data_IF_000947470578
#
_entry.id   IF_000947470578
#
_cell.length_a   1.000
_cell.length_b   1.000
_cell.length_c   1.000
_cell.angle_alpha   90.00
_cell.angle_beta   90.00
_cell.angle_gamma   90.00
#
_symmetry.space_group_name_H-M   'P 1'
#
loop_
_entity.id
_entity.type
_entity.pdbx_description
1 polymer ?
#
# COMPACT_ATOMS: atom_id res chain seq x y z
N UNK A 1 -5.66 -35.15 -41.05
CA UNK A 1 -3.86 -35.16 -40.37
C UNK A 1 -3.69 -33.53 -41.12
N UNK A 2 -3.27 -32.71 -39.87
CA UNK A 2 -1.98 -31.00 -40.20
C UNK A 2 -0.73 -31.99 -39.72
N UNK A 3 0.08 -31.87 -40.63
CA UNK A 3 1.50 -32.11 -40.21
C UNK A 3 2.14 -30.92 -39.65
N UNK A 4 2.64 -31.72 -38.47
CA UNK A 4 3.78 -30.93 -37.66
C UNK A 4 4.93 -30.67 -38.40
N UNK A 5 5.01 -29.10 -38.10
CA UNK A 5 6.18 -28.86 -38.54
C UNK A 5 7.42 -28.66 -37.93
N UNK A 6 8.43 -29.81 -38.29
CA UNK A 6 9.68 -30.21 -37.38
C UNK A 6 10.40 -29.33 -37.41
N UNK A 7 10.55 -28.02 -37.72
CA UNK A 7 11.32 -26.99 -38.21
C UNK A 7 12.10 -26.32 -36.95
N UNK A 8 11.75 -26.46 -35.55
CA UNK A 8 12.26 -26.00 -34.78
C UNK A 8 13.64 -26.20 -33.67
N UNK A 9 14.69 -26.13 -34.01
CA UNK A 9 16.36 -26.33 -33.24
C UNK A 9 15.74 -27.03 -31.47
N UNK A 10 16.29 -27.77 -30.54
CA UNK A 10 15.98 -27.47 -29.66
C UNK A 10 16.92 -26.80 -28.73
N UNK A 11 16.41 -25.79 -27.95
CA UNK A 11 16.78 -24.85 -27.30
C UNK A 11 17.98 -24.87 -26.58
N UNK A 12 19.32 -25.04 -26.83
CA UNK A 12 20.07 -25.31 -25.56
C UNK A 12 19.94 -24.77 -24.14
N UNK A 13 19.31 -25.70 -23.04
CA UNK A 13 19.34 -24.68 -21.81
C UNK A 13 20.55 -25.07 -21.37
N UNK A 14 20.61 -23.50 -20.71
CA UNK A 14 22.12 -23.43 -19.91
C UNK A 14 21.77 -23.64 -18.08
N UNK A 15 23.08 -24.47 -18.46
CA UNK A 15 23.51 -24.75 -16.63
C UNK A 15 23.47 -23.32 -15.88
N UNK A 16 23.48 -23.02 -14.36
CA UNK A 16 23.86 -22.61 -13.56
C UNK A 16 22.93 -21.08 -14.00
N UNK A 17 22.40 -20.47 -14.19
CA UNK A 17 22.14 -19.32 -14.66
C UNK A 17 21.82 -18.12 -13.55
N UNK A 18 21.21 -19.12 -12.47
CA UNK A 18 21.52 -17.80 -11.68
C UNK A 18 22.91 -17.18 -10.83
N UNK A 19 23.70 -17.64 -10.89
CA UNK A 19 24.98 -16.95 -10.75
C UNK A 19 25.55 -16.41 -11.76
N UNK A 20 25.24 -16.39 -12.97
CA UNK A 20 25.85 -15.67 -13.88
C UNK A 20 25.05 -14.17 -14.45
N UNK A 21 25.99 -13.18 -14.38
CA UNK A 21 25.41 -11.78 -14.71
C UNK A 21 25.23 -11.62 -16.49
N UNK A 22 25.34 -12.34 -17.20
CA UNK A 22 25.02 -12.42 -18.59
C UNK A 22 23.66 -12.69 -18.63
N UNK A 23 23.15 -12.86 -18.07
CA UNK A 23 21.53 -13.20 -18.38
C UNK A 23 20.36 -12.41 -18.25
N UNK A 24 19.47 -12.42 -19.02
CA UNK A 24 18.07 -11.37 -18.87
C UNK A 24 16.68 -12.33 -18.86
N UNK A 25 15.76 -11.99 -18.29
CA UNK A 25 14.29 -12.31 -18.68
C UNK A 25 13.69 -12.10 -19.58
N UNK A 26 13.53 -13.05 -20.52
CA UNK A 26 12.94 -12.36 -22.21
C UNK A 26 11.55 -12.47 -22.16
N UNK A 27 10.96 -11.80 -20.82
CA UNK A 27 9.54 -11.40 -20.74
C UNK A 27 9.46 -9.97 -20.34
N UNK A 28 11.09 -9.45 -19.71
CA UNK A 28 10.19 -7.89 -19.19
C UNK A 28 12.36 -7.75 -18.81
N UNK A 29 13.23 -8.36 -19.24
CA UNK A 29 14.47 -7.72 -18.77
C UNK A 29 15.01 -7.70 -17.24
N UNK A 30 14.50 -8.69 -16.23
CA UNK A 30 14.97 -8.77 -14.85
C UNK A 30 15.97 -9.78 -14.81
N UNK A 31 16.54 -10.02 -13.84
CA UNK A 31 17.27 -10.88 -13.08
C UNK A 31 16.79 -12.57 -13.60
N UNK A 32 17.10 -13.20 -14.33
CA UNK A 32 16.15 -14.40 -14.40
C UNK A 32 16.48 -15.30 -13.12
N UNK A 33 15.35 -16.27 -12.93
CA UNK A 33 15.79 -17.36 -11.71
C UNK A 33 15.92 -18.48 -12.41
N UNK A 34 15.64 -19.16 -13.27
CA UNK A 34 15.80 -20.01 -14.01
C UNK A 34 14.78 -20.30 -15.61
N UNK A 35 14.88 -21.13 -15.66
CA UNK A 35 13.77 -21.94 -17.07
C UNK A 35 12.24 -21.81 -16.22
N UNK A 36 11.54 -21.35 -16.11
CA UNK A 36 9.72 -21.32 -15.78
C UNK A 36 9.12 -21.51 -16.95
N UNK A 37 8.34 -22.74 -16.58
CA UNK A 37 6.83 -22.97 -18.52
C UNK A 37 8.43 -22.75 -19.60
N UNK A 38 9.09 -23.76 -19.52
CA UNK A 38 9.82 -23.71 -20.97
C UNK A 38 11.09 -22.39 -21.16
N UNK A 39 10.51 -21.41 -20.39
CA UNK A 39 11.51 -20.31 -21.14
C UNK A 39 12.29 -19.44 -19.53
N UNK A 40 13.49 -19.19 -20.15
CA UNK A 40 14.12 -18.22 -18.90
C UNK A 40 13.69 -16.95 -18.96
N UNK A 41 13.06 -17.24 -17.64
CA UNK A 41 12.58 -16.04 -16.87
C UNK A 41 12.61 -15.65 -15.25
N UNK A 42 12.01 -14.46 -14.91
CA UNK A 42 12.24 -13.76 -13.74
C UNK A 42 11.21 -15.03 -12.49
N UNK A 43 10.83 -14.46 -10.80
CA UNK A 43 10.30 -15.23 -10.59
C UNK A 43 8.68 -14.22 -10.46
N UNK A 44 8.60 -13.00 -11.33
CA UNK A 44 7.58 -11.92 -11.57
C UNK A 44 6.90 -12.51 -12.67
N UNK A 45 7.23 -13.07 -13.60
CA UNK A 45 7.14 -13.24 -14.74
C UNK A 45 6.01 -14.76 -14.60
N UNK A 46 7.27 -15.65 -13.70
CA UNK A 46 6.20 -17.44 -13.35
C UNK A 46 5.30 -16.83 -13.14
N UNK A 47 5.07 -16.14 -11.48
CA UNK A 47 4.37 -16.05 -10.74
C UNK A 47 2.43 -15.79 -11.41
N UNK A 48 2.82 -14.33 -12.48
CA UNK A 48 2.19 -13.84 -13.40
C UNK A 48 1.79 -14.71 -14.52
N UNK A 49 2.77 -15.56 -15.15
CA UNK A 49 1.90 -16.49 -15.75
C UNK A 49 1.07 -17.63 -15.27
N UNK A 50 1.70 -18.05 -14.46
CA UNK A 50 1.12 -19.57 -13.26
C UNK A 50 -0.71 -19.14 -12.73
N UNK A 51 -0.71 -17.67 -12.21
CA UNK A 51 -1.95 -17.10 -11.42
C UNK A 51 -2.84 -16.99 -12.66
N UNK A 52 -2.47 -16.47 -14.03
CA UNK A 52 -3.25 -16.07 -15.26
C UNK A 52 -3.77 -17.06 -15.54
N UNK A 53 -3.10 -18.42 -15.83
CA UNK A 53 -3.99 -19.41 -16.39
C UNK A 53 -4.72 -20.12 -15.37
N UNK A 54 -4.42 -20.14 -13.93
CA UNK A 54 -5.01 -20.91 -13.06
C UNK A 54 -6.30 -20.31 -12.83
N UNK A 55 -6.42 -19.00 -12.85
CA UNK A 55 -7.62 -18.16 -12.63
C UNK A 55 -7.89 -17.80 -14.23
N UNK A 56 -7.86 -17.92 -14.99
CA UNK A 56 -8.45 -17.81 -16.42
C UNK A 56 -8.67 -16.48 -16.43
N UNK A 57 -7.88 -15.86 -16.21
CA UNK A 57 -7.47 -14.26 -16.85
C UNK A 57 -7.64 -13.99 -17.90
N UNK A 58 -8.41 -13.43 -18.23
CA UNK A 58 -7.71 -12.56 -19.96
C UNK A 58 -7.89 -11.12 -19.75
N UNK A 59 -6.90 -10.63 -20.40
CA UNK A 59 -6.64 -9.21 -20.27
C UNK A 59 -6.36 -8.93 -21.92
N UNK A 60 -6.87 -7.18 -21.86
CA UNK A 60 -7.02 -6.36 -22.60
C UNK A 60 -5.77 -5.12 -22.46
N UNK A 61 -5.35 -4.64 -23.16
CA UNK A 61 -4.14 -3.66 -23.71
C UNK A 61 -5.14 -2.02 -24.20
N UNK A 62 -5.04 -1.46 -23.21
CA UNK A 62 -4.99 0.19 -23.75
C UNK A 62 -5.37 0.87 -24.45
N UNK A 63 -3.31 0.49 -25.10
CA UNK A 63 -2.33 1.31 -26.09
C UNK A 63 -2.21 0.19 -27.02
N UNK A 64 -3.34 -0.26 -27.85
CA UNK A 64 -3.46 -0.79 -29.12
C UNK A 64 -2.43 -2.17 -29.17
N UNK A 65 -1.98 -3.25 -27.79
CA UNK A 65 -1.53 -4.03 -27.76
C UNK A 65 0.13 -3.86 -27.97
N UNK A 66 0.94 -2.58 -28.41
CA UNK A 66 2.24 -2.36 -28.46
C UNK A 66 3.13 -1.96 -27.40
N UNK A 67 2.49 -2.25 -25.95
CA UNK A 67 3.05 -1.51 -24.64
C UNK A 67 4.88 -2.07 -24.54
N UNK A 68 5.61 -0.98 -25.02
CA UNK A 68 6.91 -1.85 -24.22
C UNK A 68 6.96 -1.30 -22.65
N UNK A 69 7.87 -2.35 -22.31
CA UNK A 69 7.38 -2.74 -20.49
C UNK A 69 8.63 -3.38 -20.14
N UNK A 70 9.98 -3.33 -19.08
CA UNK A 70 10.78 -3.37 -18.60
C UNK A 70 10.93 -4.26 -16.92
N UNK A 71 11.82 -4.15 -16.28
CA UNK A 71 11.15 -5.01 -14.97
C UNK A 71 10.80 -3.31 -14.17
N UNK A 72 10.59 -2.71 -14.22
CA UNK A 72 10.30 -1.34 -13.39
C UNK A 72 8.89 -1.61 -14.19
N UNK A 73 8.68 -1.06 -15.49
CA UNK A 73 7.01 -0.61 -15.81
C UNK A 73 6.50 -2.26 -16.48
N UNK A 74 6.76 -4.01 -16.07
CA UNK A 74 6.09 -4.77 -16.61
C UNK A 74 4.44 -4.89 -15.70
N UNK A 75 3.82 -3.50 -14.82
CA UNK A 75 2.75 -4.47 -14.51
C UNK A 75 2.23 -2.94 -15.07
N UNK A 76 2.61 -2.17 -16.14
CA UNK A 76 1.77 -0.93 -16.68
C UNK A 76 0.75 -2.00 -17.59
N UNK A 77 0.77 -2.48 -18.46
CA UNK A 77 0.21 -3.27 -19.19
C UNK A 77 0.20 -5.37 -19.02
N UNK A 78 -0.99 -6.15 -18.44
CA UNK A 78 -1.15 -6.78 -17.89
C UNK A 78 -1.49 -7.89 -19.17
N UNK A 79 -1.93 -7.40 -20.17
CA UNK A 79 -2.20 -7.60 -21.90
C UNK A 79 -0.88 -8.11 -22.59
N UNK A 80 -0.28 -7.24 -23.20
CA UNK A 80 1.32 -7.02 -23.76
C UNK A 80 2.23 -7.89 -22.74
N UNK A 81 2.28 -8.18 -21.61
CA UNK A 81 2.95 -8.65 -20.65
C UNK A 81 2.29 -10.23 -20.95
N UNK A 82 1.28 -10.55 -20.76
CA UNK A 82 0.70 -11.65 -21.17
C UNK A 82 0.56 -12.60 -22.20
N UNK A 83 0.76 -11.42 -23.21
CA UNK A 83 1.39 -11.86 -24.56
C UNK A 83 2.52 -11.73 -25.02
N UNK A 84 3.28 -11.62 -24.57
CA UNK A 84 4.92 -11.80 -24.49
C UNK A 84 5.35 -12.88 -23.40
N UNK A 85 4.65 -13.02 -22.84
CA UNK A 85 4.67 -14.64 -22.27
C UNK A 85 4.61 -15.64 -22.97
N UNK A 86 3.34 -15.71 -23.68
CA UNK A 86 2.75 -16.68 -24.88
C UNK A 86 3.62 -16.54 -25.82
N UNK A 87 4.02 -15.28 -25.89
CA UNK A 87 4.59 -14.83 -27.66
C UNK A 87 6.40 -15.53 -27.73
N UNK A 88 6.73 -15.49 -26.22
CA UNK A 88 8.28 -16.18 -25.85
C UNK A 88 7.94 -17.42 -25.37
N UNK A 89 7.15 -18.04 -25.44
CA UNK A 89 6.82 -19.63 -25.39
C UNK A 89 6.64 -19.97 -23.94
N UNK A 90 5.85 -19.37 -23.21
CA UNK A 90 5.79 -19.86 -22.10
C UNK A 90 4.90 -21.27 -22.00
N UNK A 91 4.66 -22.41 -21.83
CA UNK A 91 4.03 -23.75 -21.59
C UNK A 91 2.77 -23.61 -20.67
N UNK A 92 1.62 -23.47 -20.94
CA UNK A 92 0.99 -23.44 -19.92
C UNK A 92 0.57 -25.10 -19.55
N UNK A 93 0.89 -25.90 -20.46
CA UNK A 93 0.54 -27.21 -19.53
C UNK A 93 1.41 -27.74 -18.37
N UNK A 94 2.86 -27.09 -17.92
CA UNK A 94 3.60 -27.19 -17.05
C UNK A 94 2.55 -26.64 -15.98
N UNK A 95 1.72 -26.15 -15.48
CA UNK A 95 1.13 -25.83 -14.34
C UNK A 95 0.26 -26.80 -13.86
N UNK A 96 0.67 -27.48 -12.70
CA UNK A 96 -0.44 -27.72 -11.68
C UNK A 96 -2.05 -27.61 -11.59
N UNK A 97 -2.89 -27.90 -12.14
CA UNK A 97 -4.10 -27.39 -11.33
C UNK A 97 -4.32 -27.36 -9.70
N UNK A 98 -4.75 -26.19 -8.93
CA UNK A 98 -5.64 -26.73 -7.60
C UNK A 98 -6.67 -27.79 -7.30
N UNK A 99 -6.71 -29.08 -7.35
CA UNK A 99 -7.57 -29.84 -7.22
C UNK A 99 -8.60 -29.89 -5.87
N UNK A 100 -9.65 -29.63 -5.96
CA UNK A 100 -10.66 -29.48 -4.87
C UNK A 100 -10.96 -30.71 -4.11
N UNK A 101 -9.38 -31.34 -3.48
CA UNK A 101 -9.75 -32.56 -2.14
C UNK A 101 -8.51 -32.21 -1.42
N UNK A 102 -9.10 -31.98 -0.06
CA UNK A 102 -8.40 -32.76 1.29
C UNK A 102 -7.51 -32.67 1.30
N UNK A 103 -7.01 -31.80 2.78
CA UNK A 103 -5.30 -32.37 3.33
C UNK A 103 -5.75 -33.61 3.94
N UNK A 104 -4.51 -34.23 3.35
CA UNK A 104 -4.19 -35.32 4.10
C UNK A 104 -2.31 -35.54 4.29
N UNK A 105 -1.70 -35.47 5.77
CA UNK A 105 -0.48 -35.21 5.70
C UNK A 105 0.43 -36.05 5.23
N UNK A 106 1.74 -35.77 5.24
CA UNK A 106 3.40 -36.25 5.71
C UNK A 106 3.82 -36.94 4.18
N UNK A 107 5.03 -37.36 4.26
CA UNK A 107 6.62 -36.94 3.53
C UNK A 107 6.68 -38.47 2.83
N UNK A 108 7.58 -38.02 2.07
CA UNK A 108 9.01 -39.12 1.80
C UNK A 108 8.61 -40.46 0.71
N UNK A 109 9.86 -40.08 -0.50
CA UNK A 109 10.71 -41.73 -0.84
C UNK A 109 10.17 -42.58 -1.51
N UNK A 110 10.49 -42.47 -2.62
CA UNK A 110 10.87 -44.22 -3.37
C UNK A 110 10.08 -45.20 -3.75
N UNK A 111 10.33 -44.87 -5.21
CA UNK A 111 10.20 -46.64 -6.07
C UNK A 111 9.61 -47.54 -6.05
N UNK A 112 8.71 -47.28 -6.92
CA UNK A 112 8.50 -48.71 -7.96
C UNK A 112 7.46 -48.97 -9.07
N UNK A 113 7.26 -49.67 -10.32
CA UNK A 113 7.07 -49.57 -11.43
C UNK A 113 5.52 -50.95 -11.48
N UNK A 114 4.37 -50.32 -12.06
CA UNK A 114 3.90 -51.08 -12.81
C UNK A 114 2.92 -50.73 -13.69
N UNK A 115 2.63 -51.43 -14.84
CA UNK A 115 1.99 -50.94 -15.88
C UNK A 115 0.02 -51.27 -15.72
N UNK A 116 -0.88 -50.91 -16.05
CA UNK A 116 -1.94 -51.65 -16.53
C UNK A 116 -2.65 -50.27 -16.82
N UNK A 117 -3.27 -50.64 -18.54
CA UNK A 117 -3.72 -49.76 -19.68
C UNK A 117 -5.69 -50.50 -19.87
N UNK A 118 -6.50 -49.76 -19.41
CA UNK A 118 -7.54 -49.62 -20.83
C UNK A 118 -8.92 -48.60 -20.01
N UNK A 119 -8.67 -47.55 -21.16
CA UNK A 119 -9.63 -46.71 -21.65
C UNK A 119 -11.07 -47.03 -21.07
N UNK A 120 -11.52 -45.76 -20.91
CA UNK A 120 -12.72 -45.26 -21.92
C UNK A 120 -13.27 -43.55 -21.31
N UNK A 121 -13.09 -42.77 -22.35
CA UNK A 121 -13.41 -41.31 -22.97
C UNK A 121 -14.27 -40.93 -22.09
N UNK A 122 -13.88 -39.37 -21.19
CA UNK A 122 -14.52 -38.03 -21.04
C UNK A 122 -14.41 -37.57 -22.68
N UNK A 123 -15.12 -36.10 -22.87
CA UNK A 123 -15.87 -35.67 -24.43
C UNK A 123 -15.40 -34.62 -24.62
N UNK A 124 -15.02 -34.34 -25.66
CA UNK A 124 -14.79 -33.61 -26.36
C UNK A 124 -14.34 -32.16 -26.43
N UNK A 125 -13.26 -31.77 -26.25
CA UNK A 125 -12.76 -30.72 -26.35
C UNK A 125 -12.94 -30.20 -27.89
N UNK A 126 -14.22 -29.55 -27.54
CA UNK A 126 -14.15 -28.37 -28.52
C UNK A 126 -13.61 -27.20 -28.47
N UNK A 127 -12.61 -26.82 -29.88
CA UNK A 127 -12.29 -25.91 -30.61
C UNK A 127 -12.30 -24.44 -29.30
N UNK A 128 -11.54 -23.81 -28.73
CA UNK A 128 -11.26 -22.85 -28.45
C UNK A 128 -11.55 -21.79 -29.63
N UNK A 129 -12.61 -21.88 -30.15
CA UNK A 129 -12.96 -20.79 -31.01
C UNK A 129 -12.29 -19.55 -30.79
N UNK A 130 -11.97 -18.38 -30.99
CA UNK A 130 -11.63 -17.35 -31.07
C UNK A 130 -12.84 -16.35 -30.30
N UNK A 131 -12.36 -16.51 -29.44
CA UNK A 131 -13.45 -15.36 -28.35
C UNK A 131 -13.60 -14.20 -28.89
N UNK A 132 -14.96 -13.34 -29.27
CA UNK A 132 -15.52 -12.42 -29.39
C UNK A 132 -14.22 -11.42 -29.25
N UNK A 133 -13.57 -10.24 -29.33
CA UNK A 133 -13.27 -8.92 -28.72
C UNK A 133 -14.44 -8.84 -28.11
N UNK A 134 -14.98 -8.85 -26.26
CA UNK A 134 -16.06 -8.43 -25.29
C UNK A 134 -15.11 -7.50 -25.37
N UNK A 135 -15.60 -6.08 -25.19
CA UNK A 135 -15.43 -4.70 -25.16
C UNK A 135 -15.77 -4.42 -23.28
N UNK A 136 -14.42 -4.56 -22.64
CA UNK A 136 -14.60 -4.41 -21.04
C UNK A 136 -15.76 -3.04 -20.95
N UNK A 137 -16.48 -3.95 -19.86
CA UNK A 137 -17.24 -2.22 -19.64
C UNK A 137 -16.18 -0.86 -19.16
N UNK A 138 -16.45 0.29 -19.57
CA UNK A 138 -15.50 1.58 -19.28
C UNK A 138 -15.40 1.66 -17.49
N UNK A 139 -16.50 1.36 -17.12
CA UNK A 139 -16.58 1.69 -15.15
C UNK A 139 -16.01 0.52 -14.93
N UNK A 140 -15.50 -0.62 -15.44
CA UNK A 140 -14.53 -1.65 -14.35
C UNK A 140 -12.90 -1.16 -14.37
N UNK A 141 -13.21 -0.90 -15.91
CA UNK A 141 -11.86 0.04 -16.61
C UNK A 141 -11.29 1.25 -15.17
N UNK A 142 -12.18 2.08 -15.14
CA UNK A 142 -11.88 3.17 -14.76
C UNK A 142 -12.31 2.77 -12.71
N UNK A 143 -12.89 1.63 -12.29
CA UNK A 143 -12.12 1.23 -11.29
C UNK A 143 -11.32 1.14 -10.58
N UNK A 144 -10.44 0.03 -12.07
CA UNK A 144 -9.15 -0.50 -11.39
C UNK A 144 -8.15 0.50 -11.26
N UNK A 145 -8.34 1.45 -12.64
CA UNK A 145 -7.42 2.89 -12.24
C UNK A 145 -7.32 3.82 -11.16
N UNK A 146 -8.40 3.78 -10.82
CA UNK A 146 -8.26 4.59 -9.43
C UNK A 146 -8.07 3.90 -8.23
N UNK A 147 -8.20 2.76 -7.93
CA UNK A 147 -7.39 1.96 -7.16
C UNK A 147 -5.89 1.66 -7.01
N UNK A 148 -5.33 1.61 -8.73
CA UNK A 148 -4.15 1.76 -8.91
C UNK A 148 -3.57 3.00 -8.37
N UNK A 149 -4.60 4.22 -9.03
CA UNK A 149 -4.07 5.63 -7.99
C UNK A 149 -3.44 5.90 -6.95
N UNK A 150 -4.86 5.00 -6.03
CA UNK A 150 -4.70 5.19 -4.24
C UNK A 150 -3.41 4.25 -3.99
N UNK A 151 -2.66 3.49 -4.44
CA UNK A 151 -2.04 2.20 -4.27
C UNK A 151 -0.37 3.00 -4.64
N UNK A 152 -0.46 3.86 -5.82
CA UNK A 152 0.51 4.61 -6.32
C UNK A 152 0.98 5.78 -5.42
N UNK A 153 -0.06 6.27 -4.93
CA UNK A 153 -0.09 7.52 -3.92
C UNK A 153 0.63 6.66 -2.69
N UNK A 154 0.15 5.66 -2.08
CA UNK A 154 0.64 5.11 -0.91
C UNK A 154 2.43 4.66 -0.63
N UNK A 155 2.41 3.74 -2.47
CA UNK A 155 3.58 3.54 -2.86
C UNK A 155 4.56 4.73 -2.61
N UNK A 156 4.27 5.77 -3.25
CA UNK A 156 5.00 6.95 -3.21
C UNK A 156 5.41 7.37 -1.83
N UNK A 157 4.26 7.72 -1.12
CA UNK A 157 4.08 7.31 0.73
C UNK A 157 5.53 6.40 1.23
N UNK A 158 5.47 5.43 1.23
CA UNK A 158 5.93 4.57 1.35
C UNK A 158 7.18 4.35 1.42
N UNK A 159 8.07 5.06 0.15
CA UNK A 159 9.14 5.07 -0.15
C UNK A 159 9.91 6.35 0.39
N UNK A 160 9.09 7.74 0.43
CA UNK A 160 9.55 8.58 1.07
C UNK A 160 10.14 8.25 2.76
N UNK A 161 8.68 7.78 3.17
CA UNK A 161 8.71 7.62 4.80
C UNK A 161 10.45 6.81 5.19
N UNK A 162 10.66 5.27 4.47
CA UNK A 162 11.27 4.63 4.51
C UNK A 162 13.12 5.42 4.10
N UNK A 163 13.04 6.43 3.45
CA UNK A 163 14.26 6.90 2.56
C UNK A 163 14.37 8.28 3.66
N UNK A 164 13.48 8.97 3.48
CA UNK A 164 14.12 10.16 4.07
C UNK A 164 12.55 10.62 5.24
N UNK A 165 13.40 11.30 6.12
CA UNK A 165 12.68 12.00 7.73
C UNK A 165 12.13 13.50 6.82
N UNK A 166 11.19 13.43 6.19
CA UNK A 166 10.59 14.70 6.27
C UNK A 166 9.57 15.80 7.22
N UNK A 167 11.10 16.01 7.84
CA UNK A 167 10.76 17.06 8.70
C UNK A 167 10.56 18.78 8.33
N UNK A 168 9.93 19.25 9.25
CA UNK A 168 8.99 20.83 8.54
C UNK A 168 8.92 22.10 10.29
N UNK A 169 9.49 23.06 10.21
CA UNK A 169 9.54 23.75 10.82
C UNK A 169 8.57 25.05 10.81
N UNK A 170 8.02 24.93 9.78
CA UNK A 170 6.87 25.44 9.16
C UNK A 170 5.10 25.66 9.56
N UNK A 171 4.50 26.42 9.40
CA UNK A 171 3.08 26.31 9.67
C UNK A 171 2.19 25.42 8.61
N UNK A 172 1.51 24.81 9.30
CA UNK A 172 0.04 24.28 8.39
C UNK A 172 -0.11 25.01 6.87
N UNK A 173 -0.31 26.62 7.30
CA UNK A 173 -0.95 26.99 6.33
C UNK A 173 0.43 26.88 4.97
N UNK A 174 2.12 27.42 5.51
CA UNK A 174 2.59 27.43 4.76
C UNK A 174 2.96 26.30 3.43
N UNK A 175 2.55 25.47 4.81
CA UNK A 175 2.82 23.75 3.25
C UNK A 175 1.75 23.26 2.77
N UNK A 176 0.08 24.02 3.00
CA UNK A 176 -0.05 23.85 1.82
C UNK A 176 -0.36 24.65 0.69
N UNK A 177 0.58 25.77 0.80
CA UNK A 177 1.02 26.66 -0.58
C UNK A 177 2.23 26.17 -1.12
N UNK A 178 3.23 24.90 -0.41
CA UNK A 178 3.95 24.34 -1.15
C UNK A 178 3.40 23.26 -2.40
N UNK A 179 4.47 23.43 -3.46
CA UNK A 179 4.54 22.29 -4.11
C UNK A 179 4.13 21.12 -3.72
N UNK A 180 3.18 19.47 -4.14
CA UNK A 180 2.68 18.22 -4.00
C UNK A 180 3.90 17.84 -4.43
N UNK A 181 4.52 16.94 -3.18
CA UNK A 181 5.68 15.83 -3.26
C UNK A 181 5.32 14.60 -3.60
N UNK A 182 4.01 14.19 -3.61
CA UNK A 182 3.61 12.86 -4.04
C UNK A 182 3.19 12.86 -5.46
N UNK A 183 2.80 13.40 -6.13
CA UNK A 183 1.81 13.94 -7.41
C UNK A 183 3.21 14.23 -8.69
N UNK A 184 4.11 14.54 -8.09
CA UNK A 184 4.88 15.21 -9.36
C UNK A 184 6.10 14.00 -9.77
N UNK A 185 5.74 14.39 -10.97
CA UNK A 185 7.08 12.98 -11.89
C UNK A 185 8.41 13.19 -11.85
N UNK A 186 8.57 14.69 -10.97
CA UNK A 186 9.61 14.79 -10.59
C UNK A 186 9.70 14.50 -9.09
N UNK A 187 10.26 13.53 -8.54
CA UNK A 187 10.48 13.78 -7.02
C UNK A 187 11.22 14.57 -6.96
N UNK A 188 10.81 15.68 -6.13
CA UNK A 188 11.61 17.06 -6.11
C UNK A 188 13.30 16.80 -5.56
N UNK A 189 13.85 16.80 -6.74
CA UNK A 189 15.38 16.95 -6.66
C UNK A 189 16.10 17.22 -5.46
N UNK A 190 15.21 18.56 -5.23
CA UNK A 190 15.41 18.30 -3.48
C UNK A 190 15.76 17.17 -2.57
N UNK A 191 14.76 16.45 -2.85
CA UNK A 191 14.75 15.18 -1.89
C UNK A 191 15.37 13.90 -2.18
N UNK A 192 16.42 14.26 -3.42
CA UNK A 192 16.96 13.05 -4.41
C UNK A 192 18.36 13.45 -4.13
N UNK A 193 19.03 14.44 -4.11
CA UNK A 193 19.95 15.24 -4.20
C UNK A 193 21.30 15.53 -2.74
N UNK A 194 20.33 14.94 -2.16
CA UNK A 194 21.58 15.28 -0.83
C UNK A 194 22.15 13.96 -0.31
N UNK A 195 23.13 13.61 -0.62
CA UNK A 195 24.24 12.62 -0.30
C UNK A 195 23.71 12.85 1.61
N UNK A 196 23.61 14.02 1.67
CA UNK A 196 23.50 14.20 3.50
C UNK A 196 22.10 14.17 3.85
N UNK A 197 21.71 13.65 3.13
CA UNK A 197 20.51 12.51 4.38
C UNK A 197 20.38 11.40 4.33
N UNK A 198 21.74 11.38 5.19
CA UNK A 198 22.59 10.32 5.90
C UNK A 198 22.39 10.94 7.19
N UNK A 199 21.31 11.58 8.15
CA UNK A 199 20.57 11.87 9.16
C UNK A 199 22.27 13.04 9.46
N UNK A 200 21.74 14.29 8.98
CA UNK A 200 22.22 15.45 9.04
C UNK A 200 22.46 16.07 10.42
N UNK A 201 23.67 16.90 10.79
CA UNK A 201 23.54 17.28 12.07
C UNK A 201 22.45 17.60 12.79
N UNK A 202 21.47 18.42 11.70
CA UNK A 202 20.38 19.31 12.69
C UNK A 202 19.41 17.59 12.71
N UNK A 203 18.83 16.94 11.96
CA UNK A 203 18.46 15.51 12.07
C UNK A 203 19.11 15.03 13.49
N UNK A 204 20.05 14.63 13.66
CA UNK A 204 20.59 14.27 14.60
C UNK A 204 20.42 15.32 16.38
N UNK A 205 20.51 16.55 16.11
CA UNK A 205 19.92 17.38 16.98
C UNK A 205 18.45 17.45 17.60
N UNK A 206 17.60 17.55 16.69
CA UNK A 206 16.20 17.15 16.63
C UNK A 206 15.75 16.04 17.57
N UNK A 207 16.59 14.55 16.53
CA UNK A 207 16.36 13.34 17.29
C UNK A 207 16.82 13.05 18.58
N UNK A 208 18.00 13.73 19.26
CA UNK A 208 18.68 13.83 20.03
C UNK A 208 18.25 14.70 21.67
N UNK A 209 17.10 15.57 21.03
CA UNK A 209 16.40 16.48 21.50
C UNK A 209 14.94 15.75 22.15
N UNK A 210 14.03 15.06 21.27
CA UNK A 210 12.88 14.41 21.13
C UNK A 210 12.48 13.91 19.97
N UNK A 211 12.78 12.08 20.03
CA UNK A 211 12.66 11.48 18.73
C UNK A 211 11.33 11.64 18.46
N UNK A 212 10.73 11.29 19.43
CA UNK A 212 8.89 10.61 19.41
C UNK A 212 8.59 12.38 18.32
N UNK A 213 8.85 13.28 18.52
CA UNK A 213 8.33 14.37 18.60
C UNK A 213 8.58 14.44 17.04
N UNK A 214 10.05 14.46 16.89
CA UNK A 214 10.53 14.31 15.46
C UNK A 214 9.62 13.23 14.41
N UNK A 215 9.92 12.00 14.95
CA UNK A 215 8.71 11.10 13.66
C UNK A 215 7.60 11.65 13.68
N UNK A 216 6.62 11.94 14.58
CA UNK A 216 5.08 12.41 14.86
C UNK A 216 4.92 13.61 13.97
N UNK A 217 6.19 14.47 13.37
CA UNK A 217 5.97 15.92 12.38
C UNK A 217 6.26 15.33 11.41
N UNK A 218 7.76 14.46 11.31
CA UNK A 218 7.84 14.00 9.64
C UNK A 218 6.55 13.01 9.67
N UNK A 219 5.72 12.02 10.10
CA UNK A 219 4.23 11.52 9.05
C UNK A 219 3.49 12.46 9.03
N UNK A 220 3.14 13.43 9.89
CA UNK A 220 2.12 14.05 9.92
C UNK A 220 2.43 15.39 8.41
N UNK A 221 3.78 15.66 8.14
CA UNK A 221 3.84 16.23 7.48
C UNK A 221 3.87 15.22 5.84
N UNK A 222 3.94 14.14 5.93
CA UNK A 222 3.10 12.96 5.05
C UNK A 222 2.18 12.71 4.75
N UNK A 223 1.25 13.21 5.89
CA UNK A 223 -0.12 13.35 5.69
C UNK A 223 -0.88 14.43 5.24
N UNK A 224 -0.09 15.72 5.21
CA UNK A 224 -0.92 16.53 4.93
C UNK A 224 0.03 16.64 2.93
N UNK A 225 0.74 16.11 3.06
CA UNK A 225 1.18 15.72 1.15
C UNK A 225 0.88 14.95 1.00
N UNK A 226 -0.47 13.69 1.70
CA UNK A 226 -1.16 12.77 1.34
C UNK A 226 -2.59 12.94 0.75
N UNK A 227 -2.94 13.91 1.68
CA UNK A 227 -4.66 15.08 1.57
C UNK A 227 -4.03 16.05 0.15
N UNK A 228 -3.05 16.86 -0.08
CA UNK A 228 -2.66 17.20 -1.13
C UNK A 228 -2.71 16.74 -2.53
N UNK A 229 -2.45 15.10 -2.61
CA UNK A 229 -2.54 14.39 -3.78
C UNK A 229 -4.39 14.51 -4.12
N UNK A 230 -5.52 14.62 -3.29
CA UNK A 230 -6.46 14.42 -3.95
C UNK A 230 -7.13 15.66 -4.43
N UNK A 231 -7.68 15.25 -5.67
CA UNK A 231 -8.37 16.54 -6.40
C UNK A 231 -9.21 16.81 -5.12
N UNK A 232 -10.25 16.52 -4.84
CA UNK A 232 -11.17 16.80 -4.19
C UNK A 232 -10.55 17.77 -2.92
N UNK A 233 -9.89 17.57 -1.95
CA UNK A 233 -9.05 17.87 -1.28
C UNK A 233 -8.76 19.57 -1.94
N UNK A 234 -7.87 19.49 -3.00
CA UNK A 234 -7.56 20.34 -3.58
C UNK A 234 -8.71 21.55 -4.48
N UNK A 235 -10.18 21.20 -4.35
CA UNK A 235 -11.36 22.01 -4.18
C UNK A 235 -12.10 22.45 -3.55
N UNK A 236 -11.06 22.58 -2.12
CA UNK A 236 -11.88 22.92 -0.55
C UNK A 236 -11.22 24.10 -0.71
N UNK A 237 -11.80 24.97 0.03
CA UNK A 237 -11.39 26.68 0.21
C UNK A 237 -10.02 26.34 1.62
N UNK A 238 -9.27 27.47 1.21
CA UNK A 238 -7.69 27.79 2.23
C UNK A 238 -8.56 26.93 3.29
N UNK A 239 -9.59 27.76 3.97
CA UNK A 239 -9.66 27.22 5.72
C UNK A 239 -10.11 26.20 5.53
N UNK A 240 -10.83 25.44 4.84
CA UNK A 240 -11.53 24.07 5.20
C UNK A 240 -10.50 22.86 4.64
N UNK A 241 -9.22 23.10 3.81
CA UNK A 241 -8.07 22.62 4.10
C UNK A 241 -7.59 22.60 5.39
N UNK A 242 -7.53 23.58 6.01
CA UNK A 242 -6.82 23.67 6.79
C UNK A 242 -7.55 22.66 8.50
N UNK A 243 -9.19 22.49 8.32
CA UNK A 243 -10.08 22.19 9.39
C UNK A 243 -9.52 20.91 9.16
N UNK A 244 -10.06 20.60 7.72
CA UNK A 244 -10.02 18.77 7.57
C UNK A 244 -8.62 18.13 7.77
N UNK A 245 -7.62 18.87 8.01
CA UNK A 245 -6.23 18.51 8.47
C UNK A 245 -6.30 18.54 10.04
N UNK A 246 -6.55 19.68 10.36
CA UNK A 246 -6.82 19.79 12.35
C UNK A 246 -7.36 18.61 12.68
N UNK A 247 -8.79 18.27 12.09
CA UNK A 247 -9.09 17.31 12.18
C UNK A 247 -9.08 15.58 12.09
N UNK A 248 -8.53 15.72 11.35
CA UNK A 248 -8.07 14.10 10.66
C UNK A 248 -6.98 13.96 10.15
N UNK A 249 -6.09 14.81 10.69
CA UNK A 249 -4.57 15.07 10.28
C UNK A 249 -3.88 13.74 11.37
N UNK A 250 -4.59 13.69 12.74
CA UNK A 250 -4.33 13.23 14.28
C UNK A 250 -4.73 11.64 13.77
N UNK A 251 -5.73 11.75 13.09
CA UNK A 251 -6.57 9.78 12.84
C UNK A 251 -5.53 8.94 11.70
N UNK A 252 -5.29 10.16 10.94
CA UNK A 252 -4.21 9.75 9.11
C UNK A 252 -2.99 9.09 9.86
N UNK A 253 -2.18 9.51 10.95
CA UNK A 253 -1.30 9.62 11.63
C UNK A 253 -1.18 8.29 11.87
N UNK A 254 -2.31 8.15 12.66
CA UNK A 254 -2.22 6.61 13.72
C UNK A 254 -2.45 5.62 12.58
N UNK A 255 -3.28 5.68 11.34
CA UNK A 255 -3.68 4.68 10.42
C UNK A 255 -2.42 4.55 9.86
N UNK A 256 -1.49 5.44 9.14
CA UNK A 256 -0.11 5.08 9.06
C UNK A 256 0.85 4.44 9.64
N UNK A 257 0.80 5.20 10.76
CA UNK A 257 2.02 4.23 11.80
C UNK A 257 1.60 2.57 11.72
N UNK A 258 0.32 2.81 12.10
CA UNK A 258 -0.49 1.21 12.77
C UNK A 258 -0.13 0.36 11.28
N UNK A 259 -0.35 0.93 10.18
CA UNK A 259 0.05 0.05 8.86
C UNK A 259 1.35 -0.57 8.67
N UNK A 260 2.28 0.38 8.65
CA UNK A 260 3.75 0.44 8.63
C UNK A 260 4.21 -0.73 9.94
N UNK A 261 3.75 -0.54 10.73
CA UNK A 261 4.15 -1.31 11.82
C UNK A 261 3.72 -2.65 11.95
N UNK A 262 2.29 -2.80 11.49
CA UNK A 262 2.02 -4.09 10.82
C UNK A 262 2.59 -4.96 9.63
N UNK A 263 2.85 -4.57 9.05
CA UNK A 263 3.44 -4.77 7.90
C UNK A 263 5.24 -4.99 7.53
N UNK A 264 5.54 -4.27 9.13
CA UNK A 264 7.26 -4.97 9.49
C UNK A 264 7.01 -5.61 10.57
N UNK A 265 6.08 -6.43 10.68
CA UNK A 265 5.13 -7.68 11.57
C UNK A 265 5.44 -7.14 13.32
N UNK A 266 5.63 -5.73 13.65
CA UNK A 266 6.04 -5.32 14.95
C UNK A 266 4.03 -5.56 15.60
N UNK A 267 4.22 -5.72 16.81
CA UNK A 267 2.67 -5.70 17.58
C UNK A 267 2.37 -4.29 18.31
N UNK A 268 3.58 -3.28 18.31
CA UNK A 268 3.11 -1.83 18.57
C UNK A 268 4.10 -0.86 17.70
N UNK A 269 3.37 0.15 18.00
CA UNK A 269 3.86 1.39 17.45
C UNK A 269 5.99 1.30 16.96
N UNK A 270 5.69 1.80 15.44
CA UNK A 270 7.34 1.20 14.90
C UNK A 270 7.53 2.60 14.57
N UNK A 271 8.62 3.20 14.58
CA UNK A 271 9.34 4.20 13.76
C UNK A 271 9.66 3.82 12.15
N UNK A 272 10.12 4.84 11.22
CA UNK A 272 10.89 4.77 10.13
C UNK A 272 12.47 4.04 10.16
N UNK A 273 13.13 4.55 11.29
CA UNK A 273 14.16 3.56 11.80
C UNK A 273 14.08 2.36 12.60
N UNK A 274 13.12 1.47 12.52
CA UNK A 274 12.60 0.40 13.29
C UNK A 274 12.57 0.92 14.66
N UNK A 275 12.73 1.65 15.39
CA UNK A 275 12.61 1.89 17.01
C UNK A 275 11.27 1.80 17.43
N UNK A 276 11.13 1.17 18.38
CA UNK A 276 10.02 0.91 18.89
C UNK A 276 9.25 2.15 19.34
N UNK A 277 8.25 2.45 19.40
CA UNK A 277 7.62 3.58 20.81
C UNK A 277 7.58 3.42 21.97
N UNK A 278 7.24 2.58 22.31
CA UNK A 278 7.27 2.05 23.94
C UNK A 278 8.56 1.89 24.41
N UNK A 279 10.08 1.14 23.55
CA UNK A 279 11.08 1.01 23.84
C UNK A 279 11.47 2.24 24.11
N UNK A 280 11.33 3.02 23.17
CA UNK A 280 11.83 4.42 23.34
C UNK A 280 11.41 5.34 24.64
N UNK A 281 9.95 5.43 24.76
CA UNK A 281 9.31 5.95 26.35
C UNK A 281 10.13 5.57 27.42
N UNK A 282 10.22 3.59 27.68
CA UNK A 282 10.44 3.19 28.21
C UNK A 282 12.31 3.70 28.81
N UNK A 283 13.16 3.81 27.90
CA UNK A 283 14.55 3.98 28.12
C UNK A 283 15.27 5.28 27.91
N UNK A 284 13.92 6.30 27.15
CA UNK A 284 14.28 7.80 27.48
C UNK A 284 13.86 8.77 27.99
N UNK A 285 13.17 8.33 29.29
CA UNK A 285 12.02 8.53 30.36
C UNK A 285 12.17 10.02 30.39
N UNK A 286 13.08 11.39 30.28
CA UNK A 286 13.74 12.58 30.75
C UNK A 286 13.42 13.12 28.73
N UNK A 287 13.48 12.86 27.89
CA UNK A 287 13.56 13.52 26.58
C UNK A 287 12.02 13.22 26.18
N UNK A 288 11.10 12.01 26.59
CA UNK A 288 10.20 12.51 26.33
C UNK A 288 8.84 13.38 26.75
N UNK A 289 9.01 13.33 27.75
CA UNK A 289 8.33 14.04 28.88
C UNK A 289 7.12 15.29 28.18
N UNK A 290 8.13 15.97 27.87
CA UNK A 290 7.56 17.52 27.46
C UNK A 290 6.31 17.05 26.23
N UNK A 291 6.28 15.78 26.00
CA UNK A 291 4.75 15.83 24.58
C UNK A 291 4.08 14.43 25.72
N UNK A 292 4.86 13.16 26.27
CA UNK A 292 4.24 12.11 26.69
C UNK A 292 4.48 12.01 28.21
N UNK A 293 3.99 12.47 29.07
CA UNK A 293 4.66 12.28 30.40
C UNK A 293 4.55 10.75 30.66
N UNK A 294 5.59 9.82 31.12
CA UNK A 294 5.81 8.43 31.63
C UNK A 294 4.73 8.45 32.70
N UNK A 295 4.71 9.20 33.94
CA UNK A 295 3.34 8.78 34.67
C UNK A 295 2.10 8.02 34.55
N UNK A 296 1.99 8.52 33.14
CA UNK A 296 0.10 7.94 32.84
C UNK A 296 0.16 6.72 31.89
N UNK A 297 1.26 5.93 32.03
CA UNK A 297 1.79 4.16 31.64
C UNK A 297 0.64 3.88 30.89
N UNK A 298 -0.42 3.11 31.36
CA UNK A 298 -1.62 2.45 30.72
C UNK A 298 -1.96 3.19 29.38
N UNK A 299 -2.21 4.60 29.78
CA UNK A 299 -2.92 5.72 28.61
C UNK A 299 -1.79 5.15 27.32
N UNK A 300 -0.55 5.09 27.51
CA UNK A 300 0.65 5.37 26.44
C UNK A 300 0.44 4.06 25.61
N UNK A 301 0.45 3.31 26.35
CA UNK A 301 0.84 1.85 26.19
C UNK A 301 -0.98 1.47 25.00
N UNK A 302 -2.12 2.04 25.51
CA UNK A 302 -3.00 1.75 24.92
C UNK A 302 -2.56 2.54 23.14
N UNK A 303 -2.60 3.65 23.68
CA UNK A 303 -2.22 4.91 22.44
C UNK A 303 -1.34 4.19 20.98
N UNK A 304 -0.28 3.19 21.70
CA UNK A 304 1.02 2.69 20.62
C UNK A 304 0.64 1.34 20.18
N UNK A 305 -0.12 0.52 21.22
CA UNK A 305 -0.29 -1.22 21.45
C UNK A 305 -2.00 -1.21 20.30
N UNK A 306 -3.07 -0.44 20.98
CA UNK A 306 -4.10 -0.94 20.35
C UNK A 306 -4.69 -0.80 18.82
N UNK A 307 -3.96 0.74 18.38
CA UNK A 307 -4.28 0.79 16.65
C UNK A 307 -3.55 -0.09 16.12
N UNK A 308 -2.35 -0.40 16.59
CA UNK A 308 -1.53 -1.42 15.67
C UNK A 308 -1.98 -2.91 15.82
N UNK A 309 -2.61 -3.41 17.06
CA UNK A 309 -3.14 -4.76 16.89
C UNK A 309 -4.47 -4.44 16.63
N UNK A 310 -5.79 -3.28 16.37
CA UNK A 310 -6.75 -3.40 15.37
C UNK A 310 -6.20 -3.86 13.88
N UNK A 311 -5.27 -3.16 13.32
CA UNK A 311 -4.98 -3.17 12.18
C UNK A 311 -4.32 -4.77 11.76
N UNK A 312 -3.94 -5.00 12.38
CA UNK A 312 -3.15 -7.02 12.75
C UNK A 312 -4.75 -7.81 12.57
N UNK A 313 -5.50 -7.14 13.40
CA UNK A 313 -6.91 -8.45 13.64
C UNK A 313 -7.33 -8.44 11.95
N UNK A 314 -7.51 -7.33 11.71
CA UNK A 314 -8.11 -7.01 10.12
C UNK A 314 -7.45 -7.45 8.45
N UNK A 315 -6.31 -7.59 8.86
CA UNK A 315 -5.49 -8.35 8.05
C UNK A 315 -6.15 -7.65 6.11
N UNK A 316 -5.78 -6.62 6.27
CA UNK A 316 -6.39 -5.81 5.16
C UNK A 316 -5.35 -6.24 3.85
N UNK A 317 -5.98 -5.91 2.84
CA UNK A 317 -5.02 -6.08 1.46
C UNK A 317 -4.47 -4.25 1.25
N UNK A 318 -3.51 -4.45 0.30
CA UNK A 318 -3.14 -2.85 0.52
C UNK A 318 -4.11 -2.43 -0.10
N UNK A 319 -4.45 -2.63 -1.07
CA UNK A 319 -5.92 -2.02 -1.73
C UNK A 319 -7.37 -1.57 -1.08
N UNK A 320 -7.30 -2.53 0.18
CA UNK A 320 -8.73 -2.20 0.79
C UNK A 320 -8.07 -1.26 1.69
N UNK A 321 -6.90 -1.42 2.28
CA UNK A 321 -6.08 -0.42 3.19
C UNK A 321 -6.39 1.25 2.92
N UNK A 322 -5.75 0.98 1.05
CA UNK A 322 -5.65 2.46 0.45
C UNK A 322 -6.95 2.99 0.57
N UNK A 323 -7.88 2.70 0.28
CA UNK A 323 -9.29 2.45 0.38
C UNK A 323 -10.02 3.15 1.40
N UNK A 324 -9.58 2.15 2.54
CA UNK A 324 -10.26 2.46 3.83
C UNK A 324 -9.71 4.06 4.29
N UNK A 325 -8.19 3.95 4.17
CA UNK A 325 -7.75 5.10 4.89
C UNK A 325 -8.26 6.89 4.16
N UNK A 326 -8.60 6.60 2.62
CA UNK A 326 -8.84 7.32 1.75
C UNK A 326 -10.52 7.88 2.63
N UNK A 327 -11.29 6.37 2.41
CA UNK A 327 -12.51 6.88 3.31
C UNK A 327 -12.79 7.38 4.55
N UNK A 328 -11.56 7.14 5.53
CA UNK A 328 -11.56 7.55 6.94
C UNK A 328 -11.02 8.90 6.60
N UNK A 329 -10.08 9.70 5.46
CA UNK A 329 -9.73 11.32 5.43
C UNK A 329 -11.27 12.14 5.32
N UNK A 330 -12.02 11.69 4.60
CA UNK A 330 -13.21 11.91 3.83
C UNK A 330 -14.17 12.19 4.67
N UNK A 331 -14.16 11.77 6.33
CA UNK A 331 -15.15 11.34 7.37
C UNK A 331 -15.60 12.87 7.51
N UNK A 332 -16.89 13.00 7.73
CA UNK A 332 -17.31 14.37 7.76
C UNK A 332 -17.50 14.47 9.72
N UNK A 333 -16.45 15.34 9.61
CA UNK A 333 -16.47 15.64 11.20
C UNK A 333 -16.08 16.90 11.66
N UNK A 334 -16.95 18.36 11.12
CA UNK A 334 -17.17 19.13 11.92
C UNK A 334 -18.84 19.98 11.52
N UNK A 335 -19.17 20.80 12.21
CA UNK A 335 -19.54 22.38 11.83
C UNK A 335 -18.79 23.03 11.56
N UNK A 336 -17.57 23.16 11.48
CA UNK A 336 -16.33 24.18 11.28
C UNK A 336 -16.21 24.20 10.20
N UNK A 337 -16.01 23.09 9.29
CA UNK A 337 -16.19 23.25 7.72
C UNK A 337 -17.65 24.36 6.82
N UNK A 338 -16.85 24.78 6.21
CA UNK A 338 -17.85 25.39 4.87
C UNK A 338 -18.92 24.34 4.80
N UNK A 339 -20.18 25.05 4.27
CA UNK A 339 -21.24 23.93 3.79
C UNK A 339 -21.06 23.47 2.30
N UNK A 340 -20.29 24.33 1.86
CA UNK A 340 -19.18 23.91 0.25
C UNK A 340 -18.69 22.79 0.41
N UNK A 341 -17.60 23.25 1.82
CA UNK A 341 -16.80 21.56 2.16
C UNK A 341 -17.16 20.89 2.47
N UNK A 342 -18.03 20.90 3.28
CA UNK A 342 -19.14 20.13 3.30
C UNK A 342 -19.55 18.57 2.71
N UNK A 343 -19.93 19.40 1.61
CA UNK A 343 -20.55 19.00 0.39
C UNK A 343 -19.42 18.20 -0.61
N UNK A 344 -18.25 18.91 -0.87
CA UNK A 344 -17.10 18.18 -0.99
C UNK A 344 -16.52 16.92 -0.65
N UNK A 345 -16.70 17.38 0.68
CA UNK A 345 -16.06 15.86 1.45
C UNK A 345 -17.14 14.61 1.54
N UNK A 346 -17.84 15.05 1.40
CA UNK A 346 -19.41 14.25 1.76
C UNK A 346 -18.82 13.33 0.19
N UNK A 347 -19.33 14.11 -0.70
CA UNK A 347 -19.51 13.19 -2.02
C UNK A 347 -17.88 12.14 -2.21
N UNK A 348 -17.19 12.77 -2.35
CA UNK A 348 -15.63 12.35 -2.11
C UNK A 348 -15.61 10.62 -1.55
N UNK A 349 -16.41 11.26 -0.38
CA UNK A 349 -16.54 10.42 0.99
C UNK A 349 -17.21 8.90 0.23
N UNK A 350 -18.68 9.33 0.05
CA UNK A 350 -19.51 7.93 -0.71
C UNK A 350 -19.25 7.33 -1.89
N UNK A 351 -18.45 8.20 -2.83
CA UNK A 351 -17.71 7.67 -4.02
C UNK A 351 -16.18 7.00 -3.31
N UNK A 352 -15.65 7.05 -2.75
CA UNK A 352 -15.15 6.06 -2.31
C UNK A 352 -15.37 5.00 -1.32
N UNK A 353 -16.38 5.30 -0.90
CA UNK A 353 -16.74 4.22 0.20
C UNK A 353 -17.65 3.13 -0.89
N UNK A 354 -18.41 3.54 -1.89
CA UNK A 354 -19.14 2.30 -3.11
C UNK A 354 -17.51 2.22 -3.47
N UNK A 355 -16.27 2.54 -4.00
CA UNK A 355 -15.39 1.81 -4.38
C UNK A 355 -14.68 0.88 -3.05
N UNK A 356 -15.00 0.97 -2.17
CA UNK A 356 -14.23 0.02 -1.04
C UNK A 356 -15.46 -1.17 -0.48
N UNK A 357 -16.42 -0.87 -0.59
CA UNK A 357 -17.99 -1.93 -0.81
C UNK A 357 -17.42 -2.42 -2.01
N UNK A 358 -17.49 -2.44 -2.86
CA UNK A 358 -16.91 -3.08 -4.58
C UNK A 358 -15.86 -3.48 -4.40
N UNK A 359 -14.59 -3.46 -3.66
CA UNK A 359 -13.54 -4.14 -3.58
C UNK A 359 -13.42 -5.67 -2.68
N UNK A 360 -13.97 -4.98 -1.54
CA UNK A 360 -14.37 -5.99 0.26
C UNK A 360 -15.56 -7.28 -0.98
N UNK A 361 -16.35 -6.53 -1.57
CA UNK A 361 -17.06 -7.80 -2.04
C UNK A 361 -16.56 -8.58 -2.84
N UNK A 362 -14.77 -8.11 -3.80
CA UNK A 362 -14.44 -8.72 -4.80
C UNK A 362 -13.52 -9.49 -4.20
N UNK A 363 -12.95 -9.46 -2.85
CA UNK A 363 -11.69 -10.23 -2.02
C UNK A 363 -12.43 -11.08 -1.55
N UNK A 364 -13.60 -10.52 -0.62
CA UNK A 364 -14.64 -11.34 0.53
C UNK A 364 -15.70 -12.17 0.15
N UNK A 365 -15.85 -11.91 -0.69
CA UNK A 365 -17.89 -12.32 -1.11
C UNK A 365 -18.91 -11.72 -0.07
N UNK A 366 -19.80 -12.87 0.39
CA UNK A 366 -20.64 -12.57 1.11
C UNK A 366 -20.16 -11.90 3.16
N UNK A 367 -19.11 -12.23 2.73
CA UNK A 367 -18.17 -11.54 4.22
C UNK A 367 -18.27 -10.28 4.31
N UNK A 368 -18.15 -9.25 3.03
CA UNK A 368 -17.82 -8.22 2.56
C UNK A 368 -18.46 -7.35 3.68
N UNK A 369 -19.96 -7.49 3.99
CA UNK A 369 -20.34 -6.66 4.88
C UNK A 369 -19.89 -6.79 6.27
N UNK A 370 -19.55 -7.94 6.64
CA UNK A 370 -18.85 -7.87 8.20
C UNK A 370 -17.59 -7.63 8.03
N UNK A 371 -16.71 -7.06 7.08
CA UNK A 371 -15.33 -6.96 6.88
C UNK A 371 -15.29 -5.43 6.96
N UNK A 372 -16.65 -4.44 6.56
CA UNK A 372 -17.16 -3.27 6.48
C UNK A 372 -16.79 -2.61 7.64
N UNK A 373 -18.38 -3.57 8.71
CA UNK A 373 -18.47 -2.96 9.97
C UNK A 373 -16.97 -2.92 11.03
N UNK A 374 -15.83 -3.94 10.63
CA UNK A 374 -15.16 -4.11 11.83
C UNK A 374 -14.11 -2.74 11.07
N UNK A 375 -14.25 -2.67 10.14
CA UNK A 375 -12.77 -1.60 9.36
C UNK A 375 -13.99 -0.15 10.12
N UNK A 376 -15.22 -0.08 9.95
CA UNK A 376 -15.58 1.48 11.07
C UNK A 376 -15.40 1.17 12.16
N UNK A 377 -15.44 0.24 13.10
CA UNK A 377 -15.44 0.13 14.54
C UNK A 377 -13.62 0.19 14.37
N UNK A 378 -12.98 -0.19 14.00
CA UNK A 378 -11.73 0.17 13.67
C UNK A 378 -11.18 2.12 13.88
N UNK A 379 -11.91 2.12 12.37
CA UNK A 379 -11.81 3.61 12.41
C UNK A 379 -12.38 4.35 13.89
N UNK A 380 -13.33 4.03 14.28
CA UNK A 380 -13.69 4.83 15.29
C UNK A 380 -13.33 4.71 16.32
N UNK A 381 -12.85 3.25 16.81
CA UNK A 381 -11.30 3.30 18.14
C UNK A 381 -10.88 4.17 18.01
N UNK A 382 -10.04 3.73 16.53
CA UNK A 382 -8.84 5.26 16.86
C UNK A 382 -9.11 6.29 16.85
N UNK A 383 -9.84 6.83 15.96
CA UNK A 383 -10.46 8.18 16.22
C UNK A 383 -10.90 8.95 17.79
N UNK A 384 -11.28 7.80 18.49
CA UNK A 384 -11.41 7.85 19.98
C UNK A 384 -10.66 7.92 20.85
N UNK A 385 -9.45 7.22 19.99
CA UNK A 385 -8.10 7.40 20.71
C UNK A 385 -6.76 8.94 20.28
N UNK A 386 -7.42 9.08 19.54
CA UNK A 386 -6.69 10.46 18.78
C UNK A 386 -7.17 11.70 19.66
N UNK A 387 -8.41 11.65 20.13
CA UNK A 387 -9.42 12.94 20.95
C UNK A 387 -8.69 12.52 22.00
N UNK A 388 -8.98 11.33 22.43
CA UNK A 388 -7.55 11.50 23.98
C UNK A 388 -6.57 11.55 23.92
N UNK A 389 -5.86 11.60 23.16
CA UNK A 389 -4.29 11.93 22.71
C UNK A 389 -4.31 14.04 22.70
N UNK A 390 -5.47 14.28 21.54
CA UNK A 390 -5.50 15.67 21.92
C UNK A 390 -6.15 16.29 23.38
N UNK A 391 -6.46 15.96 24.30
CA UNK A 391 -7.18 16.10 25.13
C UNK A 391 -5.63 16.18 26.49
N UNK A 392 -5.11 15.22 26.54
CA UNK A 392 -3.51 14.91 27.16
C UNK A 392 -2.24 16.13 26.64
N UNK A 393 -2.45 16.72 25.33
CA UNK A 393 -1.54 17.61 24.76
C UNK A 393 -2.38 19.20 24.98
N UNK A 394 -4.02 19.25 25.24
CA UNK A 394 -4.41 20.15 26.06
C UNK A 394 -4.23 20.75 27.51
N UNK A 395 -4.01 19.70 28.18
CA UNK A 395 -3.46 19.49 29.52
C UNK A 395 -2.19 19.95 29.46
N UNK A 396 -1.08 19.29 28.85
CA UNK A 396 0.07 19.88 29.15
C UNK A 396 0.70 21.19 28.38
N UNK A 397 -0.01 21.78 27.29
CA UNK A 397 0.24 23.08 26.65
C UNK A 397 -0.70 23.97 27.87
N UNK A 398 -1.87 24.03 28.58
CA UNK A 398 -2.44 24.92 29.40
C UNK A 398 -2.05 24.66 31.04
N UNK A 399 -2.06 23.59 31.13
CA UNK A 399 -1.30 23.22 32.90
C UNK A 399 -0.41 23.54 32.92
N UNK A 400 0.58 22.55 32.11
CA UNK A 400 2.27 22.00 32.53
C UNK A 400 2.94 23.49 32.24
N UNK A 401 2.55 24.08 30.59
CA UNK A 401 3.04 25.01 29.67
C UNK A 401 4.11 24.55 29.66
N UNK A 402 4.63 23.02 29.42
CA UNK A 402 6.08 22.58 28.89
C UNK A 402 5.51 21.82 27.76
N UNK A 403 4.73 21.76 26.81
CA UNK A 403 4.41 20.81 25.30
C UNK A 403 5.05 21.98 24.58
N UNK A 404 6.19 20.38 23.81
CA UNK A 404 7.08 21.06 22.83
C UNK A 404 6.39 20.49 21.32
N UNK A 405 5.68 21.03 20.86
CA UNK A 405 5.13 20.84 19.36
C UNK A 405 5.20 21.95 18.40
N UNK A 406 5.53 21.20 16.97
CA UNK A 406 5.84 22.00 16.02
C UNK A 406 4.88 23.08 15.95
N UNK A 407 4.63 23.74 14.43
CA UNK A 407 3.78 24.53 14.23
C UNK A 407 2.86 24.02 13.58
N UNK A 408 3.02 22.85 12.75
CA UNK A 408 2.22 21.63 11.80
C UNK A 408 1.66 20.68 13.60
N UNK A 409 2.39 20.52 14.21
CA UNK A 409 2.00 19.41 15.68
C UNK A 409 0.62 20.38 16.14
N UNK A 410 0.75 21.54 16.13
CA UNK A 410 -0.32 22.15 17.23
C UNK A 410 -1.43 22.82 16.43
N UNK A 411 -1.33 23.34 15.21
CA UNK A 411 -2.27 23.30 13.72
C UNK A 411 -2.94 21.72 14.12
N UNK A 412 -2.49 20.35 14.37
CA UNK A 412 -3.48 19.22 14.28
C UNK A 412 -4.10 19.11 15.50
N UNK A 413 -2.47 19.01 16.86
CA UNK A 413 -2.97 18.28 17.75
C UNK A 413 -4.14 19.58 18.28
N UNK A 414 -3.85 20.50 18.59
CA UNK A 414 -4.33 21.69 19.36
C UNK A 414 -5.51 22.46 18.63
N UNK A 415 -5.41 22.05 17.39
CA UNK A 415 -6.50 22.82 16.15
C UNK A 415 -6.56 24.30 15.95
N UNK A 416 -4.90 24.72 16.42
CA UNK A 416 -4.64 25.89 16.39
C UNK A 416 -4.25 26.64 15.04
N UNK A 417 -5.26 27.75 14.58
CA UNK A 417 -5.17 28.21 13.01
C UNK A 417 -4.42 28.95 12.79
N UNK A 418 -2.83 29.11 13.16
CA UNK A 418 -2.14 29.76 13.04
C UNK A 418 -1.10 29.52 11.46
#
# INVERSE_FOLDING_TARGET
SIQEDKSKPPVKKFKNVRKSEGFKCVVCGDKPTGYHYDVLSCNGCKTFFRRTIIAGRTFKCTKNGTCEFDKDFRCVCRSCRFEKCVGVGMNSKGIQWPSSAKRGSSSSTSDDDNNKEATKTPPNVRQVQVIPRTIANPAESAFCGQIEDLLTKEMRLCSIREKCSLFTSHHLSEILHMPVIIGSNQPSERLLIDPRQKRTEFFEKLFSMNPIKLWMISDLHLVTEYCKSFSAFNRLSHMDKMTLIAHMGGLQLMITQSYYSVRSGHGTTTFPDGSGALDMIETKSSRCSNVLDPSNTPWIVELFSQPVQLMQQLQLSDAVYALMRAVALFSPLDDELSYEGRKLISEERDRLTDMLTKQLFSEYGSAAPTKMVAIQSMIQTMYRLNEKRRQQFIYFNIVKKDLDLSPLGRAVHLREKS
#
